data_IF_238863538763
#
_entry.id   IF_238863538763
#
_cell.length_a   1.000
_cell.length_b   1.000
_cell.length_c   1.000
_cell.angle_alpha   90.00
_cell.angle_beta   90.00
_cell.angle_gamma   90.00
#
_symmetry.space_group_name_H-M   'P 1'
#
loop_
_entity.id
_entity.type
_entity.pdbx_description
1 polymer ?
#
# COMPACT_ATOMS: atom_id res chain seq x y z
N UNK A 1 10.23 13.56 -38.92
CA UNK A 1 10.08 12.09 -38.21
C UNK A 1 10.78 12.22 -36.68
N UNK A 2 10.22 11.74 -36.08
CA UNK A 2 11.53 11.85 -35.02
C UNK A 2 11.51 10.04 -34.24
N UNK A 3 13.04 9.50 -34.29
CA UNK A 3 12.84 8.26 -34.42
C UNK A 3 12.72 7.95 -32.92
N UNK A 4 12.55 6.92 -32.55
CA UNK A 4 12.37 6.82 -31.21
C UNK A 4 12.71 5.22 -30.84
N UNK A 5 13.77 4.84 -29.24
CA UNK A 5 13.56 3.91 -28.79
C UNK A 5 13.02 3.51 -27.31
N UNK A 6 12.72 4.51 -26.95
CA UNK A 6 11.81 4.27 -25.76
C UNK A 6 10.46 5.10 -25.58
N UNK A 7 9.38 5.48 -24.32
CA UNK A 7 8.30 5.96 -24.82
C UNK A 7 8.90 7.37 -24.20
N UNK A 8 9.75 7.84 -23.35
CA UNK A 8 10.03 9.23 -22.95
C UNK A 8 10.97 10.00 -24.34
N UNK A 9 11.17 9.57 -25.35
CA UNK A 9 11.26 10.31 -26.50
C UNK A 9 10.10 10.28 -27.48
N UNK A 10 9.21 10.32 -26.95
CA UNK A 10 7.60 10.59 -27.47
C UNK A 10 7.14 11.70 -26.63
N UNK A 11 5.92 12.63 -27.66
CA UNK A 11 5.10 13.20 -26.68
C UNK A 11 4.50 12.54 -26.25
N UNK A 12 3.85 13.51 -25.82
CA UNK A 12 2.50 13.08 -24.88
C UNK A 12 1.30 12.66 -25.81
N UNK A 13 0.33 11.44 -25.54
CA UNK A 13 -0.27 11.00 -26.62
C UNK A 13 0.25 10.49 -27.67
N UNK A 14 1.42 9.63 -27.52
CA UNK A 14 2.17 9.03 -27.64
C UNK A 14 3.00 8.04 -27.31
N UNK A 15 3.22 6.91 -28.18
CA UNK A 15 4.25 5.84 -27.48
C UNK A 15 5.32 5.90 -28.77
N UNK A 16 6.23 4.49 -27.92
CA UNK A 16 7.57 4.21 -29.39
C UNK A 16 6.79 3.14 -29.68
N UNK A 17 6.93 2.91 -31.07
CA UNK A 17 6.54 1.69 -31.70
C UNK A 17 8.04 1.25 -31.90
N UNK A 18 8.18 0.21 -31.38
CA UNK A 18 9.95 -0.48 -31.19
C UNK A 18 10.11 -0.70 -32.78
N UNK A 19 9.15 -1.89 -33.00
CA UNK A 19 8.97 -2.21 -34.25
C UNK A 19 9.33 -1.49 -35.77
N UNK A 20 8.58 -0.34 -35.25
CA UNK A 20 8.28 0.81 -36.62
C UNK A 20 9.56 2.19 -36.03
N UNK A 21 10.62 2.04 -34.96
CA UNK A 21 11.12 3.07 -34.36
C UNK A 21 10.93 4.53 -34.71
N UNK A 22 9.31 4.68 -34.53
CA UNK A 22 8.79 5.92 -34.45
C UNK A 22 7.49 5.59 -33.33
N UNK A 23 7.67 7.37 -33.05
CA UNK A 23 6.10 7.90 -32.19
C UNK A 23 4.93 7.36 -32.84
N UNK A 24 4.08 6.73 -32.17
CA UNK A 24 2.45 6.42 -33.35
C UNK A 24 1.73 7.39 -31.96
N UNK A 25 0.58 7.56 -32.55
CA UNK A 25 -0.49 8.48 -31.50
C UNK A 25 -0.72 7.25 -30.35
N UNK A 26 -1.09 7.52 -29.55
CA UNK A 26 -2.33 6.54 -28.41
C UNK A 26 -3.38 6.06 -28.92
N UNK A 27 -4.06 5.22 -28.69
CA UNK A 27 -5.09 4.89 -29.18
C UNK A 27 -6.40 6.10 -28.45
N UNK A 28 -7.40 6.41 -29.16
CA UNK A 28 -8.38 7.20 -28.76
C UNK A 28 -9.10 6.97 -27.57
N UNK A 29 -8.65 8.20 -26.38
CA UNK A 29 -9.04 7.90 -25.44
C UNK A 29 -8.19 7.83 -23.90
N UNK A 30 -7.16 7.72 -24.59
CA UNK A 30 -6.26 7.23 -23.54
C UNK A 30 -5.06 8.64 -24.07
N UNK A 31 -4.50 9.32 -22.40
CA UNK A 31 -3.65 10.55 -22.62
C UNK A 31 -2.33 10.29 -22.34
N UNK A 32 -1.86 9.26 -22.22
CA UNK A 32 -0.55 8.71 -22.13
C UNK A 32 -0.76 6.91 -22.17
N UNK A 33 0.03 6.50 -23.05
CA UNK A 33 -0.04 5.03 -23.56
C UNK A 33 0.96 4.31 -23.53
N UNK A 34 1.40 3.44 -22.98
CA UNK A 34 2.74 2.04 -23.34
C UNK A 34 3.07 1.82 -24.29
N UNK A 35 1.74 1.71 -25.39
CA UNK A 35 1.78 0.70 -26.57
C UNK A 35 0.33 0.66 -27.15
N UNK A 36 -0.10 0.42 -28.26
CA UNK A 36 -1.06 0.89 -29.28
C UNK A 36 -2.40 0.45 -28.65
N UNK A 37 -2.41 -0.70 -27.23
CA UNK A 37 -4.21 -0.77 -26.71
C UNK A 37 -3.71 -0.98 -25.18
N UNK A 38 -2.32 -0.11 -24.62
CA UNK A 38 -2.56 -0.15 -23.04
C UNK A 38 -2.18 1.74 -22.78
N UNK A 39 -3.10 1.77 -21.93
CA UNK A 39 -2.91 2.78 -21.62
C UNK A 39 -2.67 2.62 -20.22
N UNK A 40 -1.69 4.37 -19.48
CA UNK A 40 -1.49 4.12 -18.45
C UNK A 40 -2.01 5.47 -17.80
N UNK A 41 -2.94 6.40 -18.25
CA UNK A 41 -3.61 7.61 -18.23
C UNK A 41 -4.76 7.89 -19.03
N UNK A 42 -5.77 8.37 -18.51
CA UNK A 42 -7.12 8.56 -18.87
C UNK A 42 -7.45 9.85 -18.88
N UNK A 43 -8.09 10.31 -19.66
CA UNK A 43 -8.86 12.11 -19.72
C UNK A 43 -9.78 11.81 -18.78
N UNK A 44 -9.63 13.36 -18.70
CA UNK A 44 -10.64 13.80 -17.40
C UNK A 44 -12.22 12.79 -17.20
N UNK A 45 -13.05 12.60 -16.42
CA UNK A 45 -14.60 11.87 -16.88
C UNK A 45 -14.15 10.15 -17.12
N UNK A 46 -12.45 9.90 -16.93
CA UNK A 46 -12.72 8.21 -17.31
C UNK A 46 -11.84 7.82 -16.02
N UNK A 47 -11.56 6.88 -16.03
CA UNK A 47 -11.15 5.71 -15.26
C UNK A 47 -10.21 5.39 -15.79
N UNK A 48 -9.04 4.60 -15.28
CA UNK A 48 -8.09 3.48 -15.81
C UNK A 48 -8.31 2.37 -14.77
N UNK A 49 -8.55 1.09 -15.97
CA UNK A 49 -8.77 -0.54 -15.06
C UNK A 49 -7.08 -1.12 -15.26
N UNK A 50 -7.52 -2.01 -14.69
CA UNK A 50 -6.13 -3.25 -14.60
C UNK A 50 -5.68 -3.62 -15.89
N UNK A 51 -6.56 -3.84 -16.92
CA UNK A 51 -6.57 -4.18 -18.46
C UNK A 51 -5.77 -3.07 -19.30
N UNK A 52 -4.92 -1.72 -18.43
CA UNK A 52 -4.64 -0.72 -19.32
C UNK A 52 -5.60 0.19 -20.27
N UNK A 53 -6.63 -0.07 -19.99
CA UNK A 53 -8.03 0.73 -20.71
C UNK A 53 -8.94 1.90 -19.97
N UNK A 54 -9.17 2.92 -20.88
CA UNK A 54 -10.07 4.06 -20.11
C UNK A 54 -11.94 3.56 -20.24
N UNK A 55 -12.43 3.66 -19.06
CA UNK A 55 -13.70 3.06 -19.12
C UNK A 55 -14.55 4.81 -18.78
N UNK A 56 -15.26 4.73 -18.68
CA UNK A 56 -16.79 5.89 -17.82
C UNK A 56 -16.59 6.06 -16.66
N UNK A 57 -15.96 7.19 -16.16
CA UNK A 57 -16.03 6.99 -14.71
C UNK A 57 -17.39 7.32 -14.29
N UNK A 58 -17.56 7.44 -12.96
CA UNK A 58 -18.73 7.11 -12.60
C UNK A 58 -19.20 8.36 -11.98
N UNK A 59 -20.38 9.29 -12.08
CA UNK A 59 -20.54 10.51 -12.12
C UNK A 59 -20.87 11.07 -10.66
N UNK A 60 -21.26 10.24 -10.13
CA UNK A 60 -21.17 10.09 -8.20
C UNK A 60 -20.46 9.60 -7.46
N UNK A 61 -20.35 10.37 -6.19
CA UNK A 61 -19.43 9.31 -5.13
C UNK A 61 -19.83 8.04 -4.85
N UNK A 62 -18.56 7.02 -4.96
CA UNK A 62 -18.97 6.01 -5.09
C UNK A 62 -19.15 5.59 -3.70
N UNK A 63 -20.35 5.01 -3.26
CA UNK A 63 -20.16 4.34 -1.77
C UNK A 63 -19.34 2.78 -1.36
N UNK A 64 -19.32 3.15 0.17
CA UNK A 64 -17.92 2.06 0.01
C UNK A 64 -18.71 0.79 -0.65
N UNK A 65 -17.36 -0.22 -0.59
CA UNK A 65 -18.23 -1.23 -1.11
C UNK A 65 -18.67 -1.67 -2.49
N UNK A 66 -18.58 -0.45 -3.18
CA UNK A 66 -19.10 -0.41 -4.49
C UNK A 66 -17.57 0.37 -5.52
N UNK A 67 -17.63 -0.18 -6.81
CA UNK A 67 -16.15 -0.13 -7.25
C UNK A 67 -17.24 0.66 -9.26
N UNK A 68 -16.56 1.15 -9.72
CA UNK A 68 -17.17 2.24 -10.89
C UNK A 68 -16.36 1.04 -12.41
N UNK A 69 -17.85 0.92 -12.72
CA UNK A 69 -18.20 0.03 -13.99
C UNK A 69 -18.55 0.28 -15.30
N UNK A 70 -17.65 1.05 -16.15
CA UNK A 70 -18.11 1.84 -17.53
C UNK A 70 -19.43 2.93 -16.80
N UNK A 71 -19.04 3.71 -16.06
CA UNK A 71 -19.99 4.64 -15.01
C UNK A 71 -21.10 4.42 -14.68
N UNK A 72 -21.53 2.90 -14.33
CA UNK A 72 -22.61 2.39 -13.21
C UNK A 72 -21.48 1.85 -11.78
N UNK A 73 -21.90 2.44 -10.72
CA UNK A 73 -21.91 1.79 -9.33
C UNK A 73 -22.21 0.69 -9.48
N UNK A 74 -21.33 -0.70 -8.94
CA UNK A 74 -21.27 -1.28 -9.13
C UNK A 74 -20.69 -2.49 -8.16
N UNK A 75 -21.23 -3.50 -7.06
CA UNK A 75 -21.16 -4.32 -6.05
C UNK A 75 -19.38 -4.58 -5.95
N UNK A 76 -18.62 -4.34 -5.15
CA UNK A 76 -17.52 -5.13 -5.22
C UNK A 76 -17.36 -6.52 -5.36
N UNK A 77 -16.57 -7.17 -5.91
CA UNK A 77 -16.18 -8.97 -5.92
C UNK A 77 -15.09 -9.11 -6.73
N UNK A 78 -15.33 -10.43 -6.39
CA UNK A 78 -13.82 -11.18 -7.42
C UNK A 78 -13.27 -10.83 -8.77
N UNK A 79 -12.60 -10.81 -9.12
CA UNK A 79 -12.19 -10.67 -10.53
C UNK A 79 -12.73 -9.23 -11.25
N UNK A 80 -12.95 -8.19 -10.46
CA UNK A 80 -13.41 -6.76 -10.88
C UNK A 80 -11.66 -6.11 -11.64
N UNK A 81 -11.73 -5.32 -12.38
CA UNK A 81 -10.51 -4.40 -13.21
C UNK A 81 -10.26 -2.74 -12.39
N UNK A 82 -11.11 -2.29 -11.68
CA UNK A 82 -11.60 -1.22 -11.03
C UNK A 82 -11.39 -1.22 -10.03
N UNK A 83 -10.79 -0.21 -8.78
CA UNK A 83 -10.53 -0.27 -7.90
C UNK A 83 -12.09 0.01 -7.11
N UNK A 84 -11.97 -1.22 -5.88
CA UNK A 84 -13.55 -0.99 -5.14
C UNK A 84 -13.33 0.19 -4.21
N UNK A 85 -14.05 1.33 -4.02
CA UNK A 85 -14.13 2.04 -2.76
C UNK A 85 -14.28 1.56 -1.15
N UNK A 86 -13.12 0.97 -0.31
CA UNK A 86 -13.08 0.77 0.63
C UNK A 86 -12.80 1.63 1.55
N UNK A 87 -13.00 2.91 1.30
CA UNK A 87 -12.58 3.73 2.29
C UNK A 87 -11.23 4.62 2.27
N UNK A 88 -10.40 3.77 3.28
CA UNK A 88 -9.09 3.14 3.36
C UNK A 88 -8.07 2.77 2.71
N UNK A 89 -8.45 1.45 1.87
CA UNK A 89 -8.18 0.77 0.79
C UNK A 89 -7.54 1.49 0.01
N UNK A 90 -6.86 1.20 -1.60
CA UNK A 90 -6.03 1.59 -2.60
C UNK A 90 -5.91 0.04 -3.39
N UNK A 91 -6.40 0.02 -4.52
CA UNK A 91 -6.60 -0.71 -5.49
C UNK A 91 -7.07 -1.63 -4.97
N UNK A 92 -8.25 -2.45 -4.63
CA UNK A 92 -8.76 -3.65 -3.60
C UNK A 92 -9.60 -3.77 -4.71
N UNK A 93 -9.38 -5.45 -4.55
CA UNK A 93 -10.85 -5.97 -5.77
C UNK A 93 -12.38 -6.14 -4.86
N UNK A 94 -11.90 -6.25 -3.32
CA UNK A 94 -12.64 -6.25 -2.31
C UNK A 94 -12.39 -6.25 -1.34
N UNK A 95 -13.46 -5.34 -0.38
CA UNK A 95 -13.36 -4.62 0.81
C UNK A 95 -13.37 -5.56 2.46
N UNK A 96 -12.51 -5.61 3.00
CA UNK A 96 -12.65 -6.51 4.61
C UNK A 96 -14.43 -6.02 5.21
N UNK A 97 -14.91 -7.21 5.91
CA UNK A 97 -15.98 -6.79 6.83
C UNK A 97 -16.96 -5.60 6.82
N UNK A 98 -15.25 -4.41 7.18
CA UNK A 98 -15.98 -3.60 7.73
C UNK A 98 -16.15 -2.25 6.58
N UNK A 99 -15.56 -2.98 5.60
CA UNK A 99 -15.55 -1.84 4.20
C UNK A 99 -15.07 -0.78 4.79
N UNK A 100 -13.55 -0.57 5.67
CA UNK A 100 -12.97 0.20 5.83
C UNK A 100 -11.45 -0.02 5.28
N UNK A 101 -10.94 -1.19 4.69
CA UNK A 101 -10.01 -1.60 3.84
C UNK A 101 -10.14 -2.58 2.62
N UNK A 102 -8.95 -3.31 2.03
CA UNK A 102 -8.78 -4.00 1.26
C UNK A 102 -8.78 -5.63 1.91
N UNK A 103 -10.20 -6.35 1.66
CA UNK A 103 -9.97 -7.63 1.67
C UNK A 103 -9.17 -8.49 0.57
N UNK A 104 -8.95 -8.14 -0.44
CA UNK A 104 -8.14 -8.32 -1.55
C UNK A 104 -8.36 -7.26 -2.59
N UNK A 105 -6.65 -7.38 -2.85
CA UNK A 105 -5.87 -7.04 -3.67
C UNK A 105 -6.90 -7.04 -5.33
N UNK A 106 -6.83 -5.87 -6.43
CA UNK A 106 -6.54 -5.95 -7.69
C UNK A 106 -5.89 -7.26 -8.16
N UNK A 107 -6.03 -7.82 -9.27
CA UNK A 107 -5.24 -8.21 -9.71
C UNK A 107 -3.64 -8.01 -10.32
N UNK A 108 -2.43 -8.57 -9.76
CA UNK A 108 -1.35 -7.82 -10.48
C UNK A 108 -0.99 -7.03 -8.98
N UNK A 109 -1.81 -6.80 -7.77
CA UNK A 109 -1.27 -6.35 -6.52
C UNK A 109 -0.96 -7.30 -5.98
N UNK A 110 -0.22 -7.06 -4.46
CA UNK A 110 -0.33 -7.95 -3.26
C UNK A 110 0.13 -6.70 -2.38
N UNK A 111 -0.59 -7.12 -1.15
CA UNK A 111 -0.82 -6.38 0.02
C UNK A 111 1.03 -6.33 0.50
N UNK A 112 0.93 -4.75 0.73
CA UNK A 112 2.42 -4.28 1.74
C UNK A 112 2.52 -4.64 2.86
N UNK A 113 3.39 -4.67 4.02
CA UNK A 113 3.73 -4.39 5.60
C UNK A 113 2.54 -4.00 6.23
N UNK A 114 1.95 -2.67 5.62
CA UNK A 114 1.04 -2.10 5.89
C UNK A 114 -0.63 -2.42 5.91
N UNK A 115 -0.42 -3.91 5.16
CA UNK A 115 -1.88 -4.55 4.53
C UNK A 115 -2.58 -3.41 3.44
N UNK A 116 -1.89 -3.10 2.60
CA UNK A 116 -2.50 -1.55 1.20
C UNK A 116 -1.70 -2.45 0.55
N UNK A 117 -2.76 -2.40 -0.83
CA UNK A 117 -2.34 -3.13 -2.08
C UNK A 117 -1.70 -2.08 -3.21
N UNK A 118 -0.25 -2.13 -2.51
CA UNK A 118 0.79 -1.13 -3.40
C UNK A 118 1.77 -1.88 -4.13
N UNK A 119 2.01 -3.46 -3.16
CA UNK A 119 3.74 -3.67 -4.36
C UNK A 119 2.78 -4.57 -5.05
N UNK A 120 3.56 -4.51 -6.87
CA UNK A 120 3.06 -5.36 -7.16
C UNK A 120 3.61 -6.72 -7.51
N UNK A 121 2.28 -7.92 -7.83
CA UNK A 121 2.65 -9.27 -7.72
C UNK A 121 3.68 -9.54 -8.57
N UNK A 122 5.11 -10.95 -8.30
CA UNK A 122 6.38 -11.46 -8.69
C UNK A 122 6.36 -11.20 -10.17
N UNK A 123 5.25 -11.49 -11.05
CA UNK A 123 4.91 -11.60 -12.45
C UNK A 123 4.62 -10.18 -13.30
N UNK A 124 4.17 -9.02 -12.48
CA UNK A 124 4.21 -7.51 -12.47
C UNK A 124 4.85 -6.35 -12.74
N UNK A 125 4.49 -5.90 -13.72
CA UNK A 125 5.65 -4.76 -13.53
C UNK A 125 5.42 -3.44 -13.02
N UNK A 126 5.21 -2.27 -12.23
CA UNK A 126 5.05 -1.54 -12.11
C UNK A 126 5.38 -0.10 -13.68
N UNK A 127 3.72 0.28 -14.29
CA UNK A 127 4.01 1.18 -15.02
C UNK A 127 3.32 2.32 -14.78
N UNK A 128 3.36 3.72 -14.23
CA UNK A 128 2.87 4.95 -13.57
C UNK A 128 2.28 3.87 -12.33
N UNK A 129 1.10 4.07 -12.62
CA UNK A 129 0.25 3.79 -11.05
C UNK A 129 0.02 2.10 -11.08
N UNK A 130 0.08 1.86 -12.26
CA UNK A 130 -0.18 0.24 -12.29
C UNK A 130 0.38 -1.20 -12.85
N UNK A 131 0.08 -1.96 -11.68
CA UNK A 131 0.70 -3.22 -11.93
C UNK A 131 -0.09 -4.33 -13.06
N UNK A 132 0.77 -4.47 -14.12
CA UNK A 132 0.66 -5.05 -15.39
C UNK A 132 1.54 -6.61 -15.79
N UNK A 133 1.12 -7.44 -16.52
CA UNK A 133 2.13 -8.66 -16.86
C UNK A 133 2.79 -7.81 -17.71
N UNK A 134 4.09 -8.00 -17.94
CA UNK A 134 5.31 -7.37 -18.67
C UNK A 134 5.69 -8.19 -19.75
N UNK A 135 4.81 -9.05 -20.05
CA UNK A 135 4.36 -9.56 -21.37
C UNK A 135 3.56 -8.18 -22.09
N UNK A 136 2.46 -7.37 -21.82
CA UNK A 136 1.81 -6.87 -22.35
C UNK A 136 2.49 -5.58 -22.33
N UNK A 137 3.43 -5.66 -22.03
CA UNK A 137 4.76 -4.20 -23.12
C UNK A 137 5.38 -4.68 -24.14
N UNK A 138 5.38 -3.92 -24.99
CA UNK A 138 6.92 -3.89 -26.09
C UNK A 138 7.79 -3.78 -24.92
N UNK A 139 8.75 -4.48 -25.33
CA UNK A 139 10.73 -4.68 -24.07
C UNK A 139 10.42 -3.74 -23.96
N UNK A 140 10.59 -2.73 -22.63
CA UNK A 140 11.42 -2.15 -22.62
C UNK A 140 12.51 -2.19 -21.81
N UNK A 141 13.15 -3.28 -22.11
CA UNK A 141 14.93 -3.17 -22.08
C UNK A 141 15.31 -3.48 -23.77
N UNK A 142 16.58 -2.46 -23.98
CA UNK A 142 17.68 -1.84 -23.03
C UNK A 142 18.49 -1.27 -24.41
N UNK A 143 18.54 -0.06 -23.95
CA UNK A 143 20.18 0.33 -24.73
C UNK A 143 20.84 0.33 -23.87
N UNK A 144 22.27 -0.84 -24.21
CA UNK A 144 23.38 -0.50 -23.38
C UNK A 144 23.78 0.66 -23.49
N UNK A 145 23.29 1.46 -23.54
CA UNK A 145 23.81 2.88 -24.53
C UNK A 145 23.45 4.01 -23.70
N UNK A 146 22.29 3.83 -23.08
CA UNK A 146 21.71 5.38 -22.20
C UNK A 146 22.75 5.42 -21.10
N UNK A 147 23.21 7.20 -21.43
CA UNK A 147 23.76 7.36 -20.43
C UNK A 147 23.25 8.42 -18.94
N UNK A 148 21.90 7.73 -18.89
CA UNK A 148 20.27 8.01 -18.00
C UNK A 148 19.84 6.93 -17.20
N UNK A 149 20.68 5.69 -17.32
CA UNK A 149 19.96 5.04 -15.97
C UNK A 149 20.62 5.26 -14.53
N UNK A 150 19.65 5.85 -13.69
CA UNK A 150 20.21 5.77 -11.96
C UNK A 150 20.29 4.29 -11.88
N UNK A 151 21.30 3.22 -12.04
CA UNK A 151 21.89 2.28 -11.10
C UNK A 151 21.26 1.13 -11.11
N UNK A 152 20.96 0.81 -12.29
CA UNK A 152 20.98 -0.59 -12.55
C UNK A 152 21.99 -1.57 -11.72
N UNK A 153 22.13 -2.39 -10.49
CA UNK A 153 22.69 -3.52 -10.28
C UNK A 153 22.27 -4.94 -10.58
N UNK A 154 23.49 -5.12 -11.68
CA UNK A 154 23.64 -6.65 -12.00
C UNK A 154 22.91 -7.89 -10.96
N UNK A 155 22.32 -8.40 -11.53
CA UNK A 155 22.60 -9.94 -10.81
C UNK A 155 24.40 -10.58 -10.99
N UNK A 156 24.61 -10.49 -9.98
CA UNK A 156 25.80 -11.10 -9.52
C UNK A 156 25.05 -12.33 -8.43
N UNK A 157 25.56 -13.56 -9.46
CA UNK A 157 25.80 -15.11 -9.23
C UNK A 157 26.72 -14.55 -7.83
N UNK A 158 26.30 -14.87 -6.70
CA UNK A 158 26.77 -15.02 -5.20
C UNK A 158 26.56 -16.23 -4.59
N UNK A 159 27.62 -17.21 -4.56
CA UNK A 159 27.40 -18.04 -3.43
C UNK A 159 27.19 -17.58 -2.31
N UNK A 160 26.66 -17.87 -1.60
CA UNK A 160 25.78 -17.53 -0.13
C UNK A 160 27.21 -18.44 0.66
N UNK A 161 28.03 -17.24 1.01
CA UNK A 161 29.43 -17.44 1.79
C UNK A 161 28.92 -17.12 3.16
N UNK A 162 28.24 -17.57 4.12
CA UNK A 162 28.67 -16.93 5.75
C UNK A 162 29.47 -16.45 5.79
N UNK A 163 28.98 -15.13 6.77
CA UNK A 163 30.08 -14.32 7.12
C UNK A 163 29.18 -13.13 8.08
N UNK A 164 28.91 -13.31 9.18
CA UNK A 164 28.97 -12.35 10.00
C UNK A 164 27.83 -11.02 9.80
N UNK A 165 26.10 -11.16 10.21
CA UNK A 165 25.75 -9.89 10.66
C UNK A 165 25.83 -10.25 12.29
N UNK A 166 26.82 -9.22 12.82
CA UNK A 166 26.85 -8.43 14.02
C UNK A 166 26.51 -7.21 13.64
N UNK A 167 25.79 -6.80 14.76
CA UNK A 167 25.56 -5.28 15.78
C UNK A 167 24.07 -4.77 14.64
N UNK A 168 23.13 -5.13 14.82
CA UNK A 168 21.90 -3.91 15.82
C UNK A 168 20.89 -4.88 16.32
N UNK A 169 21.18 -5.85 17.16
CA UNK A 169 20.00 -6.45 18.55
C UNK A 169 19.93 -6.23 19.77
N UNK A 170 21.29 -5.80 20.05
CA UNK A 170 21.93 -5.66 21.11
C UNK A 170 20.69 -4.28 21.51
N UNK A 171 20.96 -3.20 20.54
CA UNK A 171 19.80 -2.06 20.97
C UNK A 171 18.46 -2.34 21.09
N UNK A 172 17.98 -3.32 20.84
CA UNK A 172 16.20 -3.72 20.91
C UNK A 172 16.53 -4.60 22.58
N UNK A 173 17.26 -5.57 22.55
CA UNK A 173 17.15 -6.13 23.84
C UNK A 173 16.95 -5.23 25.15
N UNK A 174 18.38 -4.39 25.11
CA UNK A 174 18.32 -3.47 26.00
C UNK A 174 16.85 -2.29 26.26
N UNK A 175 16.39 -2.17 24.91
CA UNK A 175 15.52 -1.04 24.75
C UNK A 175 14.07 -1.52 25.52
N UNK A 176 13.78 -3.36 25.26
CA UNK A 176 12.66 -3.90 25.58
C UNK A 176 13.26 -4.15 27.01
N UNK A 177 14.37 -4.19 28.00
CA UNK A 177 14.47 -4.49 29.09
C UNK A 177 14.57 -3.41 29.95
N UNK A 178 14.77 -1.85 29.62
CA UNK A 178 13.88 -0.86 29.95
C UNK A 178 12.40 -0.65 30.30
N UNK A 179 12.26 -1.09 28.89
CA UNK A 179 10.23 -0.20 28.97
C UNK A 179 10.03 -1.77 30.21
N UNK A 180 10.54 -2.66 30.21
CA UNK A 180 9.87 -3.75 31.43
C UNK A 180 10.12 -3.07 32.69
N UNK A 181 11.26 -2.64 33.02
CA UNK A 181 11.51 -1.93 34.08
C UNK A 181 10.97 -0.83 34.59
N UNK A 182 10.61 0.01 33.45
CA UNK A 182 9.66 1.36 33.44
C UNK A 182 8.17 0.96 33.64
N UNK A 183 7.58 -0.20 33.06
CA UNK A 183 6.05 -0.88 33.99
C UNK A 183 6.41 -1.15 35.25
N UNK A 184 7.15 -1.67 35.88
CA UNK A 184 7.19 -2.58 36.97
C UNK A 184 7.33 -1.16 38.02
N UNK A 185 8.04 -0.27 37.41
CA UNK A 185 8.17 0.44 38.39
C UNK A 185 6.94 1.54 38.59
N UNK A 186 6.38 1.67 37.26
CA UNK A 186 5.09 2.46 37.56
C UNK A 186 3.58 1.66 38.19
N UNK A 187 4.08 0.20 38.03
CA UNK A 187 3.28 -0.85 38.96
C UNK A 187 3.47 -0.60 40.30
N UNK A 188 4.32 -0.60 40.74
CA UNK A 188 4.75 -0.36 42.15
C UNK A 188 5.19 0.78 43.01
N UNK A 189 5.03 1.56 41.96
CA UNK A 189 4.69 3.35 42.33
C UNK A 189 3.37 3.30 42.65
N UNK A 190 2.41 2.88 41.98
CA UNK A 190 0.98 3.18 42.38
C UNK A 190 1.02 2.50 43.17
N UNK A 191 1.34 1.23 43.68
CA UNK A 191 0.94 0.26 44.85
C UNK A 191 1.01 1.37 45.73
N UNK A 192 2.23 1.49 45.93
CA UNK A 192 2.94 2.63 47.13
C UNK A 192 1.98 3.61 47.87
N UNK A 193 1.33 4.15 46.81
CA UNK A 193 0.14 5.25 46.47
C UNK A 193 -1.12 4.71 47.75
N UNK A 194 -1.69 3.44 47.27
CA UNK A 194 -2.59 2.85 47.90
C UNK A 194 -2.06 2.39 49.39
N UNK A 195 -1.11 2.48 49.88
CA UNK A 195 -1.00 1.68 50.84
C UNK A 195 -0.52 2.99 52.09
N UNK A 196 -0.36 4.33 51.66
CA UNK A 196 -0.43 5.52 52.41
C UNK A 196 -2.06 5.93 52.67
N UNK A 197 -3.03 5.39 51.69
CA UNK A 197 -4.31 5.84 52.24
C UNK A 197 -5.13 4.98 52.56
N UNK A 198 -4.73 3.78 52.67
CA UNK A 198 -5.35 2.78 54.22
C UNK A 198 -5.01 3.01 55.78
N UNK A 199 -3.91 3.84 55.95
CA UNK A 199 -3.19 3.60 57.12
C UNK A 199 -3.61 4.72 57.78
N UNK A 200 -4.47 5.69 57.31
CA UNK A 200 -5.09 6.87 58.24
C UNK A 200 -6.60 6.38 58.83
N UNK A 201 -6.87 5.12 58.06
CA UNK A 201 -8.34 4.91 58.65
C UNK A 201 -7.95 3.35 59.75
N UNK A 202 -7.28 4.06 60.93
CA UNK A 202 -7.61 3.18 61.93
C UNK A 202 -7.44 4.28 63.57
N UNK A 203 -8.11 5.13 63.19
CA UNK A 203 -8.14 6.00 64.78
C UNK A 203 -9.12 6.86 64.79
N UNK A 204 -10.54 6.27 64.13
CA UNK A 204 -11.91 6.64 64.69
C UNK A 204 -13.48 5.37 64.92
N UNK A 205 -12.32 4.47 65.94
CA UNK A 205 -13.98 3.37 66.41
C UNK A 205 -13.60 3.85 67.65
N UNK A 206 -13.91 4.63 68.43
CA UNK A 206 -14.12 4.94 69.83
C UNK A 206 -14.96 4.11 70.46
N UNK A 207 -15.05 4.37 72.18
CA UNK A 207 -15.66 2.79 72.86
C UNK A 207 -16.97 3.22 72.78
N UNK A 208 -17.67 1.78 72.85
CA UNK A 208 -19.56 2.29 73.03
C UNK A 208 -19.87 3.08 74.43
N UNK A 209 -20.04 3.46 74.83
CA UNK A 209 -20.75 4.27 76.03
C UNK A 209 -21.96 3.44 75.89
N UNK A 210 -21.94 2.85 77.36
CA UNK A 210 -23.28 1.73 77.75
C UNK A 210 -23.85 2.50 78.54
N UNK A 211 -24.91 2.77 78.45
CA UNK A 211 -25.99 3.77 79.24
C UNK A 211 -26.82 2.03 79.27
N UNK A 212 -26.96 1.55 80.46
CA UNK A 212 -28.36 1.02 80.75
C UNK A 212 -28.60 1.53 82.22
N UNK A 213 -29.47 2.00 83.02
CA UNK A 213 -30.34 2.48 83.90
C UNK A 213 -30.55 1.09 84.42
N UNK A 214 -30.33 1.05 86.29
CA UNK A 214 -31.34 1.43 86.98
C UNK A 214 -31.03 1.49 88.08
#
# INVERSE_FOLDING_TARGET
MTECRVNSHCKEGQYCDTGKKMCTPCQDGCTVCASATFCVSCPVGKILNTNGTCTNQCDSALEKGFHCKDGAATACQLNITTPCNCGGGLNCETCDNLSNDCGTCLKGYIKDTDQKCLICDANYTQIGSLCTLSTNLPDLNQDPNDPFVPGQKDEANSIISGGEITGIVIGSLLFLLLLILLIIYIIWRNRKQNQDEEGIIEECNGDPILLETK
#
